data_IF_247174335951
#
_entry.id   IF_247174335951
#
_cell.length_a   1.000
_cell.length_b   1.000
_cell.length_c   1.000
_cell.angle_alpha   90.00
_cell.angle_beta   90.00
_cell.angle_gamma   90.00
#
_symmetry.space_group_name_H-M   'P 1'
#
loop_
_entity.id
_entity.type
_entity.pdbx_description
1 polymer ?
#
# COMPACT_ATOMS: atom_id res chain seq x y z
N UNK A 1 -45.18 17.77 -11.95
CA UNK A 1 -43.84 18.85 -12.28
C UNK A 1 -42.41 18.20 -11.84
N UNK A 2 -41.95 17.40 -11.76
CA UNK A 2 -40.87 17.19 -10.78
C UNK A 2 -39.72 18.24 -10.83
N UNK A 3 -39.32 18.95 -9.73
CA UNK A 3 -38.35 20.38 -9.55
C UNK A 3 -37.30 19.39 -10.45
N UNK A 4 -36.71 20.41 -11.66
CA UNK A 4 -35.36 20.29 -12.28
C UNK A 4 -34.56 20.10 -11.20
N UNK A 5 -34.32 20.60 -10.22
CA UNK A 5 -33.66 20.88 -8.78
C UNK A 5 -32.94 19.86 -7.94
N UNK A 6 -34.32 19.14 -8.08
CA UNK A 6 -34.07 17.92 -7.09
C UNK A 6 -33.16 16.19 -8.48
N UNK A 7 -33.19 16.71 -9.68
CA UNK A 7 -32.41 15.81 -10.55
C UNK A 7 -30.83 16.03 -10.37
N UNK A 8 -30.77 17.21 -10.59
CA UNK A 8 -29.39 17.94 -10.17
C UNK A 8 -29.07 17.52 -8.97
N UNK A 9 -29.50 17.47 -7.92
CA UNK A 9 -28.65 17.04 -7.03
C UNK A 9 -28.36 15.74 -7.02
N UNK A 10 -29.13 15.02 -7.01
CA UNK A 10 -28.72 13.27 -7.11
C UNK A 10 -27.95 13.05 -8.14
N UNK A 11 -27.84 13.88 -9.39
CA UNK A 11 -27.23 13.34 -10.09
C UNK A 11 -25.66 13.89 -9.53
N UNK A 12 -25.54 15.37 -8.76
CA UNK A 12 -24.29 15.66 -8.48
C UNK A 12 -23.40 14.95 -7.39
N UNK A 13 -24.69 14.35 -6.41
CA UNK A 13 -24.17 13.34 -5.49
C UNK A 13 -23.71 11.92 -6.18
N UNK A 14 -23.85 11.26 -7.21
CA UNK A 14 -23.83 10.45 -7.79
C UNK A 14 -22.24 10.21 -8.21
N UNK A 15 -22.26 11.58 -8.95
CA UNK A 15 -20.40 11.77 -9.44
C UNK A 15 -19.64 11.87 -8.67
N UNK A 16 -19.91 12.80 -7.48
CA UNK A 16 -19.03 12.64 -6.58
C UNK A 16 -18.79 11.41 -6.00
N UNK A 17 -19.63 10.40 -5.78
CA UNK A 17 -19.36 8.78 -5.10
C UNK A 17 -18.59 8.44 -6.37
N UNK A 18 -19.04 8.07 -7.96
CA UNK A 18 -18.43 7.83 -8.76
C UNK A 18 -16.96 7.94 -8.40
N UNK A 19 -16.42 9.19 -8.55
CA UNK A 19 -14.89 10.09 -8.57
C UNK A 19 -13.90 9.61 -7.85
N UNK A 20 -14.56 8.77 -6.65
CA UNK A 20 -13.88 8.36 -5.46
C UNK A 20 -12.99 6.99 -5.34
N UNK A 21 -14.22 6.49 -6.84
CA UNK A 21 -13.41 5.02 -6.85
C UNK A 21 -12.55 4.99 -7.90
N UNK A 22 -11.48 5.41 -7.39
CA UNK A 22 -9.89 4.74 -8.38
C UNK A 22 -9.63 3.29 -7.45
N UNK A 23 -9.96 2.68 -8.54
CA UNK A 23 -8.82 1.20 -7.80
C UNK A 23 -7.67 1.55 -8.39
N UNK A 24 -6.77 1.44 -7.29
CA UNK A 24 -5.32 1.71 -7.02
C UNK A 24 -4.26 0.61 -7.85
N UNK A 25 -4.37 0.73 -9.08
CA UNK A 25 -3.74 -0.25 -9.95
C UNK A 25 -2.02 -0.42 -9.15
N UNK A 26 -1.85 -1.66 -8.45
CA UNK A 26 -0.12 -2.02 -8.19
C UNK A 26 0.50 -2.65 -9.33
N UNK A 27 1.58 -2.02 -9.88
CA UNK A 27 2.72 -3.01 -10.28
C UNK A 27 3.04 -3.72 -9.54
N UNK A 28 3.15 -5.18 -9.91
CA UNK A 28 3.43 -6.01 -9.47
C UNK A 28 4.86 -6.86 -9.80
N UNK A 29 4.92 -6.43 -11.07
CA UNK A 29 6.25 -6.71 -11.85
C UNK A 29 7.71 -5.90 -11.25
N UNK A 30 8.88 -6.89 -10.62
CA UNK A 30 9.96 -6.33 -10.16
C UNK A 30 10.74 -7.00 -11.11
N UNK A 31 12.13 -6.33 -11.10
CA UNK A 31 13.58 -7.04 -11.29
C UNK A 31 14.10 -8.00 -10.25
N UNK A 32 14.70 -8.71 -10.77
CA UNK A 32 15.23 -9.89 -9.49
C UNK A 32 16.71 -9.33 -9.18
N UNK A 33 16.99 -8.02 -9.61
CA UNK A 33 18.50 -7.54 -8.38
C UNK A 33 18.43 -7.38 -7.16
N UNK A 34 19.21 -7.78 -6.37
CA UNK A 34 19.29 -8.63 -4.80
C UNK A 34 20.06 -6.79 -4.79
N UNK A 35 19.34 -6.33 -3.78
CA UNK A 35 19.93 -4.48 -3.40
C UNK A 35 18.98 -4.17 -2.15
N UNK A 36 19.15 -5.15 -0.91
CA UNK A 36 18.43 -5.39 -0.06
C UNK A 36 17.81 -3.74 0.89
N UNK A 37 16.75 -3.89 1.31
CA UNK A 37 16.33 -3.01 1.86
C UNK A 37 15.77 -3.34 3.21
N UNK A 38 15.70 -2.64 4.40
CA UNK A 38 15.07 -2.79 5.21
C UNK A 38 13.40 -1.85 5.29
N UNK A 39 12.90 -2.62 5.70
CA UNK A 39 11.11 -2.28 5.97
C UNK A 39 10.80 -2.04 7.08
N UNK A 40 10.41 -1.12 7.53
CA UNK A 40 9.80 -1.05 9.38
C UNK A 40 8.57 -0.63 9.04
N UNK A 41 7.32 -1.42 9.26
CA UNK A 41 5.88 -1.49 9.44
C UNK A 41 5.14 -0.62 10.56
N UNK A 42 4.81 0.01 11.13
CA UNK A 42 3.97 0.79 12.12
C UNK A 42 2.66 -0.18 11.75
N UNK A 43 2.21 -0.88 12.78
CA UNK A 43 0.95 -1.43 12.74
C UNK A 43 -0.18 -0.60 14.02
N UNK A 44 -1.24 -0.73 13.52
CA UNK A 44 -2.14 0.13 14.05
C UNK A 44 -1.94 0.21 15.77
N UNK A 45 -1.87 -1.37 16.34
CA UNK A 45 -1.54 -1.52 17.37
C UNK A 45 -0.25 -0.97 18.28
N UNK A 46 0.65 -0.26 17.31
CA UNK A 46 1.92 0.40 17.84
C UNK A 46 2.97 -0.77 17.54
N UNK A 47 3.01 -2.29 17.45
CA UNK A 47 3.62 -2.93 16.91
C UNK A 47 4.38 -2.45 15.76
N UNK A 48 5.81 -2.36 15.91
CA UNK A 48 6.88 -2.23 14.65
C UNK A 48 7.67 -3.73 14.72
N UNK A 49 7.45 -3.54 13.05
CA UNK A 49 7.91 -4.75 12.60
C UNK A 49 9.19 -4.26 11.49
N UNK A 50 10.23 -4.90 11.57
CA UNK A 50 11.18 -4.71 10.71
C UNK A 50 11.74 -6.11 10.01
N UNK A 51 11.29 -6.01 8.37
CA UNK A 51 12.19 -7.50 7.81
C UNK A 51 12.29 -6.60 6.25
N UNK A 52 13.35 -7.82 6.47
CA UNK A 52 14.51 -7.54 4.83
C UNK A 52 13.84 -7.50 3.33
N UNK A 53 13.17 -7.19 2.92
CA UNK A 53 13.49 -7.00 1.42
C UNK A 53 14.46 -7.12 0.40
N UNK A 54 14.17 -8.36 -0.97
CA UNK A 54 15.35 -8.64 -1.37
C UNK A 54 15.58 -6.74 -2.29
N UNK A 55 14.85 -6.26 -2.64
CA UNK A 55 14.89 -4.59 -3.15
C UNK A 55 14.02 -3.95 -2.86
N UNK A 56 14.30 -2.40 -2.64
CA UNK A 56 13.19 -1.83 -2.78
C UNK A 56 11.84 -2.00 -3.31
N UNK A 57 12.06 -2.25 -5.17
CA UNK A 57 10.46 -3.11 -5.67
C UNK A 57 10.00 -3.95 -4.75
N UNK A 58 9.90 -4.84 -4.48
CA UNK A 58 9.42 -5.88 -3.79
C UNK A 58 8.51 -5.24 -2.58
N UNK A 59 9.24 -4.33 -1.62
CA UNK A 59 8.65 -3.48 -0.89
C UNK A 59 8.02 -2.63 -1.23
N UNK A 60 7.72 -2.47 -2.26
CA UNK A 60 6.73 -0.88 -3.18
C UNK A 60 5.45 -1.63 -3.52
N UNK A 61 5.84 -3.20 -3.66
CA UNK A 61 4.49 -4.02 -4.26
C UNK A 61 4.01 -4.49 -2.93
N UNK A 62 4.65 -5.22 -2.19
CA UNK A 62 3.86 -5.64 -0.99
C UNK A 62 2.95 -4.13 -0.62
N UNK A 63 3.83 -2.84 0.03
CA UNK A 63 3.21 -1.87 0.00
C UNK A 63 1.74 -1.68 -0.60
N UNK A 64 2.10 -1.84 -1.71
CA UNK A 64 0.76 -1.03 -2.37
C UNK A 64 -0.28 -2.66 -2.29
N UNK A 65 -0.45 -3.67 -2.57
CA UNK A 65 -1.05 -4.78 -2.51
C UNK A 65 -1.99 -4.97 -1.61
N UNK A 66 -1.13 -5.02 0.22
CA UNK A 66 -1.47 -4.95 1.02
C UNK A 66 -2.18 -3.68 2.02
N UNK A 67 -1.83 -2.90 1.20
CA UNK A 67 -1.99 -1.27 1.93
C UNK A 67 -1.07 -1.26 3.67
N UNK A 68 -0.51 -1.97 3.69
CA UNK A 68 0.87 -1.49 4.26
C UNK A 68 1.59 -0.25 4.63
N UNK A 69 2.16 0.53 5.09
CA UNK A 69 3.05 1.84 4.88
C UNK A 69 4.12 1.13 5.79
N UNK A 70 4.90 1.21 4.73
CA UNK A 70 6.30 0.27 5.08
C UNK A 70 6.88 1.77 4.59
N UNK A 71 8.32 1.90 5.48
CA UNK A 71 9.17 2.86 5.10
C UNK A 71 10.01 2.00 4.90
N UNK A 72 10.94 2.50 3.82
CA UNK A 72 12.31 1.45 3.46
C UNK A 72 13.50 2.45 3.99
N UNK A 73 14.76 1.46 4.61
CA UNK A 73 15.90 2.13 4.71
C UNK A 73 17.16 1.32 3.90
N UNK A 74 17.91 1.96 3.09
CA UNK A 74 19.32 1.15 3.08
C UNK A 74 20.35 -0.25 3.69
N UNK A 75 19.98 -1.16 2.33
CA UNK A 75 20.35 -2.54 3.56
C UNK A 75 20.13 -3.38 4.21
N UNK A 76 20.40 -4.08 4.67
CA UNK A 76 19.54 -5.24 5.89
C UNK A 76 18.99 -5.12 6.88
N UNK A 77 17.65 -5.09 7.67
CA UNK A 77 17.72 -4.90 8.59
C UNK A 77 18.69 -5.49 10.09
N UNK A 78 19.42 -4.84 11.12
CA UNK A 78 19.87 -4.80 11.73
C UNK A 78 19.17 -6.01 12.60
N UNK A 79 18.00 -5.91 13.00
CA UNK A 79 17.20 -6.66 13.59
C UNK A 79 15.91 -7.06 13.37
N UNK A 80 15.71 -8.35 12.80
CA UNK A 80 14.06 -8.38 12.19
C UNK A 80 13.09 -8.93 13.07
N UNK A 81 12.17 -8.74 12.87
CA UNK A 81 10.57 -9.13 13.76
C UNK A 81 10.29 -10.76 13.44
N UNK A 82 9.73 -11.28 14.05
CA UNK A 82 9.31 -12.56 14.04
C UNK A 82 8.44 -12.61 13.42
N UNK A 83 8.34 -13.37 12.08
CA UNK A 83 7.30 -13.25 11.16
C UNK A 83 7.05 -12.97 9.56
N UNK A 84 8.55 -12.34 9.59
CA UNK A 84 8.83 -11.63 8.36
C UNK A 84 9.10 -12.73 7.10
N UNK A 85 9.33 -14.28 7.81
CA UNK A 85 9.30 -15.23 6.61
C UNK A 85 7.48 -15.41 5.86
N UNK A 86 6.50 -14.68 6.35
CA UNK A 86 5.09 -14.01 5.49
C UNK A 86 4.86 -13.40 4.96
N UNK A 87 6.12 -12.33 4.67
CA UNK A 87 6.34 -11.32 4.28
C UNK A 87 6.92 -10.81 2.82
N UNK A 88 8.96 -11.10 3.56
CA UNK A 88 8.71 -11.48 2.57
C UNK A 88 9.10 -12.38 1.17
N UNK A 89 8.27 -13.28 0.90
CA UNK A 89 8.05 -13.87 0.23
C UNK A 89 7.93 -13.47 -0.90
#
# INVERSE_FOLDING_TARGET
MFSNSSFVILTCFIVCLVASIQAQRCQTACPLNYDPVCGTLRRPNGSIMRCTFPNRCALNVRSCVHREPWRSTPGRCRTESNGCNRIAG
#
